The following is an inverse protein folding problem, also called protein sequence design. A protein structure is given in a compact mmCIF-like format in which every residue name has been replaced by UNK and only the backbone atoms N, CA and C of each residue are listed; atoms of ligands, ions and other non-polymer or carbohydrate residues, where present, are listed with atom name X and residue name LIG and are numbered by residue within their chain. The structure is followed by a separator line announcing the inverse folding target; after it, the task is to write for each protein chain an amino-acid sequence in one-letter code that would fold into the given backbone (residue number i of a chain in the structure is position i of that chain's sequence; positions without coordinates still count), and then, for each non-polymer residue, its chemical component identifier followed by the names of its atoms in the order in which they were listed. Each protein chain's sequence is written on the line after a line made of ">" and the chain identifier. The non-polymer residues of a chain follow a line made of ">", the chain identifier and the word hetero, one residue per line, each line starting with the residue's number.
data_IF_280890442264
#
_entry.id   IF_280890442264
#
_cell.length_a   1.000
_cell.length_b   1.000
_cell.length_c   1.000
_cell.angle_alpha   90.00
_cell.angle_beta   90.00
_cell.angle_gamma   90.00
#
_symmetry.space_group_name_H-M   'P 1'
#
loop_
_entity.id
_entity.type
_entity.pdbx_description
1 polymer ?
#
# COMPACT_ATOMS: atom_id res chain seq x y z
N UNK A 1 -34.77 -3.75 -12.94
CA UNK A 1 -33.19 -4.05 -13.17
C UNK A 1 -32.42 -3.15 -12.38
N UNK A 2 -31.94 -4.37 -11.52
CA UNK A 2 -30.57 -3.95 -10.68
C UNK A 2 -29.76 -3.87 -11.10
N UNK A 3 -29.05 -2.15 -11.09
CA UNK A 3 -27.71 -2.41 -11.41
C UNK A 3 -26.95 -3.52 -10.72
N UNK A 4 -25.87 -4.18 -10.90
CA UNK A 4 -25.22 -4.81 -10.52
C UNK A 4 -24.05 -4.14 -10.41
N UNK A 5 -23.57 -3.05 -9.32
CA UNK A 5 -22.49 -2.37 -9.11
C UNK A 5 -21.74 -3.59 -9.03
N UNK A 6 -20.37 -3.19 -10.12
CA UNK A 6 -19.58 -4.31 -10.34
C UNK A 6 -18.64 -4.01 -9.32
N UNK A 7 -17.92 -4.71 -8.46
CA UNK A 7 -17.14 -4.43 -7.73
C UNK A 7 -15.58 -3.99 -7.96
N UNK A 8 -15.61 -2.63 -7.24
CA UNK A 8 -14.10 -2.27 -8.24
C UNK A 8 -12.68 -3.18 -7.63
N UNK A 9 -12.41 -3.92 -8.51
CA UNK A 9 -11.01 -4.78 -8.31
C UNK A 9 -10.03 -3.82 -8.13
N UNK A 10 -9.32 -3.80 -6.36
CA UNK A 10 -8.58 -3.06 -6.33
C UNK A 10 -7.22 -3.55 -6.45
N UNK A 11 -6.32 -3.27 -7.05
CA UNK A 11 -4.65 -3.55 -7.06
C UNK A 11 -3.91 -3.31 -7.07
N UNK A 12 -2.48 -4.04 -6.04
CA UNK A 12 -1.72 -3.77 -5.59
C UNK A 12 -0.26 -3.76 -6.79
N UNK A 13 0.21 -3.15 -7.50
CA UNK A 13 1.50 -2.62 -7.80
C UNK A 13 2.96 -3.16 -7.25
N UNK A 14 3.30 -4.22 -6.95
CA UNK A 14 4.68 -4.49 -6.39
C UNK A 14 5.76 -5.32 -6.72
N UNK A 15 6.26 -4.48 -7.72
CA UNK A 15 7.01 -5.58 -8.89
C UNK A 15 8.73 -5.77 -8.20
N UNK A 16 8.99 -5.42 -7.06
CA UNK A 16 9.92 -5.91 -5.77
C UNK A 16 9.83 -7.20 -5.43
N UNK A 17 8.75 -7.26 -5.18
CA UNK A 17 8.34 -9.06 -4.61
C UNK A 17 9.30 -10.15 -5.40
N UNK A 18 8.73 -9.38 -6.84
CA UNK A 18 9.68 -10.45 -7.81
C UNK A 18 10.38 -10.97 -7.54
N UNK A 19 11.53 -10.06 -7.07
CA UNK A 19 13.26 -9.97 -6.58
C UNK A 19 13.53 -10.82 -5.73
N UNK A 20 12.81 -11.41 -4.91
CA UNK A 20 12.55 -12.43 -3.39
C UNK A 20 12.08 -13.41 -3.98
N UNK A 21 12.92 -14.43 -3.23
CA UNK A 21 12.71 -16.17 -3.86
C UNK A 21 11.08 -16.42 -3.46
N UNK A 22 10.54 -17.05 -4.36
CA UNK A 22 8.90 -17.20 -4.19
C UNK A 22 8.94 -18.51 -3.00
N UNK A 23 8.00 -18.08 -2.07
CA UNK A 23 7.54 -19.04 -0.68
C UNK A 23 8.72 -18.45 0.20
N UNK A 24 9.47 -17.49 0.29
CA UNK A 24 9.59 -16.76 1.03
C UNK A 24 8.92 -15.70 2.22
N UNK A 25 8.94 -15.40 2.92
CA UNK A 25 7.67 -14.82 4.26
C UNK A 25 7.81 -13.09 3.94
N UNK A 26 6.91 -12.51 3.61
CA UNK A 26 6.83 -11.32 3.13
C UNK A 26 7.41 -10.32 3.88
N UNK A 27 7.56 -10.65 5.68
CA UNK A 27 8.41 -10.07 6.35
C UNK A 27 9.86 -9.81 5.52
N UNK A 28 10.53 -10.80 4.67
CA UNK A 28 11.81 -10.54 4.04
C UNK A 28 11.57 -9.49 3.01
N UNK A 29 10.72 -8.85 2.87
CA UNK A 29 10.37 -7.97 1.74
C UNK A 29 10.70 -6.77 3.01
N UNK A 30 10.92 -6.71 3.97
CA UNK A 30 10.99 -5.17 4.92
C UNK A 30 12.14 -5.04 5.63
N UNK A 31 13.40 -6.13 4.90
CA UNK A 31 14.68 -6.00 5.30
C UNK A 31 15.44 -5.33 4.03
N UNK A 32 16.72 -4.27 4.24
CA UNK A 32 17.67 -3.88 3.40
C UNK A 32 17.62 -4.74 2.22
N UNK A 33 17.07 -6.07 1.49
CA UNK A 33 17.59 -6.75 0.57
C UNK A 33 17.48 -6.41 -0.90
N UNK A 34 16.48 -5.50 -0.98
CA UNK A 34 16.15 -5.08 -2.74
C UNK A 34 15.79 -3.50 -2.26
N UNK A 35 16.15 -2.63 -3.46
CA UNK A 35 15.55 -1.11 -3.00
C UNK A 35 14.15 -1.28 -4.03
N UNK A 36 13.01 -1.43 -3.29
CA UNK A 36 11.68 -1.60 -3.89
C UNK A 36 11.43 -0.04 -4.99
N UNK A 37 11.55 0.84 -4.53
CA UNK A 37 11.65 2.18 -5.51
C UNK A 37 12.36 2.04 -6.76
N UNK A 38 13.60 1.64 -6.94
CA UNK A 38 14.19 1.64 -8.09
C UNK A 38 14.37 0.30 -8.90
N UNK A 39 13.17 -1.00 -8.05
CA UNK A 39 12.68 -1.69 -8.92
C UNK A 39 11.23 -1.43 -9.73
N UNK A 40 10.54 -0.49 -8.99
CA UNK A 40 9.25 -0.19 -9.48
C UNK A 40 9.57 0.39 -10.16
N UNK A 41 10.70 1.89 -10.10
CA UNK A 41 11.07 2.49 -10.77
C UNK A 41 11.69 1.72 -12.65
N UNK A 42 12.09 0.92 -12.69
CA UNK A 42 12.77 0.00 -13.65
C UNK A 42 11.43 -0.48 -14.60
N UNK A 43 10.80 -1.70 -13.43
CA UNK A 43 9.63 -1.90 -14.13
C UNK A 43 8.41 -1.24 -15.01
N UNK A 44 8.52 0.27 -14.36
CA UNK A 44 7.66 1.26 -15.22
C UNK A 44 8.57 1.58 -16.50
N UNK A 45 9.77 1.93 -16.27
CA UNK A 45 11.00 2.22 -17.68
C UNK A 45 10.62 1.10 -18.65
N UNK A 46 10.75 -0.32 -18.10
CA UNK A 46 10.58 -1.13 -19.24
C UNK A 46 9.57 -2.20 -19.87
N UNK A 47 7.83 -1.34 -18.84
CA UNK A 47 6.73 -1.03 -19.69
C UNK A 47 6.12 -2.46 -18.74
N UNK A 48 4.77 -1.77 -17.90
CA UNK A 48 3.95 -2.44 -17.51
C UNK A 48 2.93 -3.00 -18.15
N UNK A 49 3.14 -4.44 -18.54
CA UNK A 49 2.06 -5.41 -19.65
C UNK A 49 1.21 -5.44 -18.78
N UNK A 50 0.00 -5.58 -19.13
CA UNK A 50 -1.11 -5.48 -18.46
C UNK A 50 -1.79 -4.85 -17.73
N UNK A 51 -1.64 -3.43 -18.26
CA UNK A 51 -2.54 -1.67 -17.48
C UNK A 51 -4.49 -3.02 -17.02
N UNK A 52 -4.47 -2.30 -15.86
CA UNK A 52 -5.68 -2.78 -15.33
C UNK A 52 -6.46 -1.45 -14.70
N UNK A 53 -7.24 -0.79 -14.66
CA UNK A 53 -7.64 -0.13 -14.98
C UNK A 53 -7.65 -0.24 -12.94
N UNK A 54 -7.37 1.15 -12.03
CA UNK A 54 -7.10 0.88 -10.40
C UNK A 54 -6.24 0.06 -10.29
N UNK A 55 -4.99 0.04 -10.95
CA UNK A 55 -3.63 -0.25 -10.21
C UNK A 55 -2.55 0.77 -9.25
N UNK A 56 -2.58 0.69 -8.44
CA UNK A 56 -1.96 1.47 -7.38
C UNK A 56 -0.44 0.96 -7.38
N UNK A 57 0.53 1.74 -7.01
CA UNK A 57 1.98 1.31 -7.44
C UNK A 57 2.36 1.60 -5.80
N UNK A 58 2.97 0.21 -5.33
CA UNK A 58 3.76 0.31 -3.74
C UNK A 58 5.10 0.70 -3.94
N UNK A 59 5.05 1.71 -2.86
CA UNK A 59 6.43 2.82 -2.86
C UNK A 59 6.83 2.45 -1.25
N UNK A 60 7.84 2.41 -0.94
CA UNK A 60 8.52 2.41 0.24
C UNK A 60 8.69 4.32 0.16
N UNK A 61 7.47 4.92 1.28
CA UNK A 61 7.68 6.29 1.08
C UNK A 61 8.47 7.05 1.71
N UNK A 62 8.99 6.29 3.05
CA UNK A 62 9.96 6.56 3.44
C UNK A 62 11.40 6.61 3.28
N UNK A 63 11.50 6.30 1.98
CA UNK A 63 13.21 6.32 1.22
C UNK A 63 13.52 7.91 1.20
N UNK A 64 14.71 7.69 1.85
CA UNK A 64 15.11 9.37 1.78
C UNK A 64 15.50 9.49 0.36
N UNK A 65 16.16 8.52 -0.36
CA UNK A 65 16.56 8.56 -1.61
C UNK A 65 15.88 8.57 -3.30
N UNK A 66 14.56 8.33 -3.15
CA UNK A 66 13.87 8.38 -3.96
C UNK A 66 13.43 9.92 -4.37
N UNK A 67 13.56 10.27 -5.89
CA UNK A 67 12.87 11.42 -6.73
C UNK A 67 11.47 11.37 -6.82
N UNK A 68 10.46 11.76 -6.05
CA UNK A 68 9.27 11.47 -6.12
C UNK A 68 8.42 11.99 -7.34
N UNK A 69 9.46 12.87 -7.89
CA UNK A 69 8.74 13.67 -8.97
C UNK A 69 8.80 13.20 -10.63
N UNK A 70 10.33 12.22 -10.67
CA UNK A 70 10.69 11.13 -11.58
C UNK A 70 9.28 9.82 -11.38
N UNK A 71 9.15 9.84 -10.15
CA UNK A 71 7.88 8.59 -9.81
C UNK A 71 6.50 9.16 -10.44
N UNK A 72 6.28 10.54 -10.42
CA UNK A 72 4.91 11.01 -10.39
C UNK A 72 4.75 11.14 -12.22
N UNK A 73 6.00 11.38 -12.39
CA UNK A 73 5.71 11.47 -13.96
C UNK A 73 5.61 10.31 -15.02
N UNK A 74 6.48 9.39 -14.33
CA UNK A 74 6.16 8.31 -14.91
C UNK A 74 5.19 7.48 -14.43
N UNK A 75 4.45 7.26 -13.43
CA UNK A 75 3.65 6.86 -12.90
C UNK A 75 1.81 7.33 -13.97
N UNK A 76 2.23 9.11 -14.20
CA UNK A 76 1.00 9.27 -14.90
C UNK A 76 1.27 8.93 -16.73
N UNK A 77 2.63 8.74 -16.91
CA UNK A 77 2.58 8.51 -18.45
C UNK A 77 2.27 6.93 -18.51
N UNK A 78 2.71 6.11 -17.54
CA UNK A 78 2.47 4.84 -17.47
C UNK A 78 0.70 4.34 -17.53
N UNK A 79 0.03 5.48 -16.87
CA UNK A 79 -1.52 5.68 -16.58
C UNK A 79 -2.07 4.65 -15.28
N UNK A 80 -1.35 4.22 -14.57
CA UNK A 80 -1.54 4.24 -12.71
C UNK A 80 -2.14 5.12 -12.69
N UNK A 81 -3.52 4.64 -12.02
CA UNK A 81 -4.52 5.59 -11.09
C UNK A 81 -4.07 5.80 -9.40
N UNK A 82 -3.09 5.16 -9.03
CA UNK A 82 -2.74 5.72 -7.37
C UNK A 82 -1.41 5.21 -6.95
N UNK A 83 -1.28 5.48 -5.45
CA UNK A 83 -0.24 5.05 -4.95
C UNK A 83 -0.33 4.04 -3.87
N UNK A 84 0.31 3.16 -3.07
CA UNK A 84 0.48 2.74 -1.69
C UNK A 84 1.79 3.16 -0.61
N UNK A 85 1.65 3.26 0.40
CA UNK A 85 3.00 3.38 1.01
C UNK A 85 3.00 2.04 1.76
N UNK A 86 3.61 0.68 0.87
CA UNK A 86 3.82 -0.29 1.18
C UNK A 86 5.25 -1.25 0.64
N UNK A 87 5.75 -1.68 1.49
CA UNK A 87 5.28 -1.96 2.86
C UNK A 87 5.68 -0.88 3.73
N UNK A 88 4.45 -0.77 4.64
CA UNK A 88 3.60 0.42 5.66
C UNK A 88 5.08 0.97 6.54
N UNK A 89 5.48 2.25 7.23
CA UNK A 89 6.67 2.35 8.18
C UNK A 89 5.97 1.80 9.86
N UNK A 90 5.07 1.66 10.01
CA UNK A 90 4.59 1.15 11.28
C UNK A 90 4.95 -0.53 11.04
N UNK A 91 5.24 -1.30 10.18
CA UNK A 91 6.10 -2.69 9.85
C UNK A 91 7.41 -2.40 9.91
N UNK A 92 8.09 -1.40 9.20
CA UNK A 92 9.56 -1.50 8.98
C UNK A 92 9.93 -0.68 10.31
N UNK A 93 9.65 0.43 11.10
CA UNK A 93 9.78 0.97 12.21
C UNK A 93 9.29 0.26 12.71
N UNK A 94 9.57 -0.15 14.22
CA UNK A 94 9.32 -0.44 15.11
C UNK A 94 8.64 0.88 16.12
N UNK A 95 7.45 1.01 15.81
CA UNK A 95 6.34 1.91 16.35
C UNK A 95 7.24 2.21 18.38
N UNK A 96 7.56 3.57 18.39
CA UNK A 96 7.97 4.00 19.55
C UNK A 96 7.40 3.86 20.75
N UNK A 97 6.27 4.22 20.92
CA UNK A 97 5.07 4.52 21.43
C UNK A 97 3.83 4.02 20.71
N UNK A 98 3.02 3.22 21.71
CA UNK A 98 1.28 2.93 21.55
C UNK A 98 0.57 4.08 21.23
N UNK A 99 -0.13 4.64 19.71
CA UNK A 99 -1.26 5.25 20.25
C UNK A 99 -0.22 6.91 19.19
N UNK A 100 0.61 7.12 19.37
CA UNK A 100 1.07 8.12 18.03
C UNK A 100 1.48 8.08 16.67
N UNK A 101 1.39 8.84 15.99
CA UNK A 101 1.72 9.10 14.46
C UNK A 101 3.51 9.41 14.56
N UNK A 102 4.03 8.22 14.39
CA UNK A 102 5.40 8.40 14.63
C UNK A 102 6.19 8.99 13.24
N UNK A 103 7.34 9.85 13.37
CA UNK A 103 8.03 9.95 11.97
C UNK A 103 7.70 9.63 10.72
N UNK A 104 8.44 8.07 10.72
CA UNK A 104 8.16 7.41 9.72
C UNK A 104 6.38 7.45 9.10
N UNK A 105 5.31 7.17 9.91
CA UNK A 105 4.12 7.36 9.02
C UNK A 105 4.10 9.05 8.74
N UNK A 106 4.09 9.88 9.44
CA UNK A 106 4.46 11.16 8.95
C UNK A 106 4.55 11.92 7.82
N UNK A 107 5.98 11.24 7.50
CA UNK A 107 6.40 11.09 6.34
C UNK A 107 5.62 10.43 4.83
N UNK A 108 5.00 8.88 5.43
CA UNK A 108 3.98 8.56 4.49
C UNK A 108 2.71 9.33 4.24
N UNK A 109 2.27 9.78 5.17
CA UNK A 109 1.12 11.28 4.79
C UNK A 109 1.50 12.29 4.10
N UNK A 110 2.47 12.82 4.54
CA UNK A 110 2.87 14.12 3.54
C UNK A 110 3.30 13.54 2.10
N UNK A 111 3.95 12.42 1.65
CA UNK A 111 3.58 11.65 0.55
C UNK A 111 2.52 11.37 0.01
N UNK A 112 1.84 10.68 0.55
CA UNK A 112 0.41 10.69 -0.04
C UNK A 112 -0.48 11.66 -0.23
N UNK A 113 -0.50 12.74 0.84
CA UNK A 113 -1.20 13.90 0.83
C UNK A 113 -0.65 14.76 -0.39
N UNK A 114 0.47 14.84 -0.75
CA UNK A 114 1.34 15.48 -1.93
C UNK A 114 0.71 14.08 -2.91
N UNK A 115 1.34 13.39 -3.51
CA UNK A 115 0.46 12.49 -4.33
C UNK A 115 -0.73 12.64 -4.41
N UNK A 116 -1.56 13.12 -3.84
CA UNK A 116 -3.24 13.20 -3.64
C UNK A 116 -3.34 14.54 -4.23
N UNK A 117 -2.48 15.92 -4.29
CA UNK A 117 -2.13 16.83 -4.65
C UNK A 117 -2.17 17.12 -6.35
N UNK A 118 -1.47 15.88 -6.42
CA UNK A 118 -0.91 15.54 -8.31
C UNK A 118 -2.08 14.52 -8.34
N UNK A 119 -3.09 14.66 -8.36
CA UNK A 119 -4.47 13.67 -8.68
C UNK A 119 -4.35 12.30 -8.68
N UNK A 120 -3.73 11.79 -7.67
CA UNK A 120 -3.40 10.30 -7.77
C UNK A 120 -4.10 9.83 -6.56
N UNK A 121 -4.99 8.61 -6.98
CA UNK A 121 -5.55 8.30 -5.81
C UNK A 121 -4.98 7.23 -4.55
N UNK A 122 -5.12 7.43 -3.47
CA UNK A 122 -3.93 6.54 -2.47
C UNK A 122 -5.10 5.53 -2.03
N UNK A 123 -4.17 4.49 -1.52
CA UNK A 123 -4.23 3.51 -0.68
C UNK A 123 -3.77 4.08 0.57
N UNK A 124 -4.12 3.79 1.86
CA UNK A 124 -3.04 3.52 3.17
C UNK A 124 -2.70 2.16 3.71
N UNK A 125 -1.31 2.11 3.67
CA UNK A 125 -0.96 0.74 4.65
C UNK A 125 -1.12 0.86 5.99
N UNK A 126 -0.96 -0.10 6.49
CA UNK A 126 -0.50 0.79 8.22
C UNK A 126 -1.02 -0.70 9.22
N UNK A 127 -0.38 -0.99 10.33
CA UNK A 127 -0.25 -2.06 11.21
C UNK A 127 -1.11 -1.39 12.73
N UNK A 128 -1.73 -0.44 12.56
CA UNK A 128 -2.27 0.02 13.59
C UNK A 128 -3.89 0.92 13.08
N UNK A 129 -4.10 0.76 14.08
CA UNK A 129 -6.10 1.12 13.97
C UNK A 129 -5.61 2.87 14.59
N UNK A 130 -5.17 3.32 15.31
CA UNK A 130 -4.63 4.91 15.29
C UNK A 130 -5.12 5.57 13.96
N UNK A 131 -3.99 5.05 13.22
CA UNK A 131 -2.95 5.52 11.44
C UNK A 131 -4.24 5.72 11.04
N UNK A 132 -5.74 4.29 11.09
CA UNK A 132 -6.88 4.58 10.17
C UNK A 132 -7.10 5.55 10.34
N UNK A 133 -8.39 6.21 11.29
CA UNK A 133 -8.45 7.17 11.80
C UNK A 133 -7.91 8.72 11.22
N UNK A 134 -6.39 9.07 11.42
CA UNK A 134 -6.02 9.97 11.16
C UNK A 134 -5.82 9.67 9.33
N UNK A 135 -5.70 8.60 8.64
CA UNK A 135 -5.73 8.71 7.34
C UNK A 135 -6.87 8.66 6.54
N UNK A 136 -7.83 8.59 7.07
CA UNK A 136 -9.46 8.80 7.00
C UNK A 136 -9.76 10.63 7.06
N UNK A 137 -9.59 11.51 7.75
CA UNK A 137 -9.48 12.13 8.34
C UNK A 137 -8.13 13.45 6.99
N UNK A 138 -6.94 13.30 6.90
CA UNK A 138 -6.13 13.78 6.46
C UNK A 138 -5.80 13.24 4.68
N UNK A 139 -6.26 12.12 4.42
CA UNK A 139 -6.35 11.97 3.25
C UNK A 139 -7.97 12.03 2.01
N UNK A 140 -8.67 12.21 2.92
CA UNK A 140 -10.05 12.11 2.33
C UNK A 140 -10.32 12.57 1.12
N UNK A 141 -9.76 13.47 0.90
CA UNK A 141 -10.07 13.27 -0.79
C UNK A 141 -9.35 12.36 -1.71
N UNK A 142 -8.57 12.05 -1.59
CA UNK A 142 -7.55 10.85 -2.48
C UNK A 142 -7.42 9.59 -2.16
N UNK A 143 -8.03 9.26 -0.82
CA UNK A 143 -7.99 7.56 -0.06
C UNK A 143 -9.29 7.46 -0.66
N UNK A 144 -8.84 5.70 -0.97
CA UNK A 144 -9.58 4.95 -1.50
C UNK A 144 -10.09 3.98 -1.13
N UNK A 145 -8.99 3.54 -0.15
CA UNK A 145 -8.82 2.24 0.63
C UNK A 145 -7.72 1.90 1.21
N UNK A 146 -8.23 1.57 2.63
CA UNK A 146 -6.99 0.89 3.72
C UNK A 146 -6.23 -0.83 3.77
N UNK A 147 -5.12 -0.60 3.83
CA UNK A 147 -4.50 -2.08 3.81
C UNK A 147 -4.24 -2.28 5.42
N UNK A 148 -4.61 -3.36 5.99
CA UNK A 148 -4.51 -3.63 7.47
C UNK A 148 -3.53 -4.75 7.07
N UNK A 149 -1.87 -4.29 7.83
CA UNK A 149 -0.81 -5.26 7.66
C UNK A 149 -0.97 -6.05 8.74
N UNK A 150 -1.41 -6.84 9.11
CA UNK A 150 -1.30 -7.42 10.74
C UNK A 150 -0.14 -8.07 11.03
N UNK A 151 0.75 -8.61 12.40
CA UNK A 151 1.97 -9.23 11.89
C UNK A 151 1.40 -10.09 11.47
N UNK A 152 0.42 -11.33 11.40
CA UNK A 152 0.47 -12.24 10.57
C UNK A 152 0.45 -12.52 9.58
N UNK A 153 -0.02 -11.27 8.76
CA UNK A 153 0.31 -10.80 7.23
C UNK A 153 1.69 -10.85 6.39
N UNK A 154 3.00 -10.67 7.62
CA UNK A 154 4.27 -11.38 7.28
C UNK A 154 4.57 -12.54 7.10
N UNK A 155 4.04 -13.39 7.31
CA UNK A 155 4.43 -14.72 7.40
C UNK A 155 3.63 -15.03 5.79
N UNK A 156 2.91 -14.26 5.46
CA UNK A 156 2.50 -14.55 3.72
C UNK A 156 3.40 -15.15 2.69
N UNK A 157 3.45 -16.15 2.45
CA UNK A 157 4.73 -16.40 1.18
C UNK A 157 4.35 -15.48 0.03
N UNK A 158 5.53 -15.02 -0.25
CA UNK A 158 5.84 -14.42 -1.65
C UNK A 158 5.29 -14.67 -3.26
N UNK A 159 4.56 -14.69 -3.75
CA UNK A 159 4.04 -15.05 -5.00
C UNK A 159 4.33 -14.08 -5.69
N UNK A 160 3.72 -14.48 -7.33
CA UNK A 160 3.02 -14.10 -8.54
C UNK A 160 1.75 -12.84 -8.16
N UNK A 161 1.07 -13.42 -7.60
CA UNK A 161 -0.09 -12.94 -6.74
C UNK A 161 -0.56 -12.72 -5.16
N UNK A 162 -0.81 -12.03 -4.66
CA UNK A 162 -1.59 -12.32 -3.21
C UNK A 162 -2.63 -11.43 -3.29
N UNK A 163 -3.50 -12.33 -2.75
CA UNK A 163 -5.18 -11.70 -3.01
C UNK A 163 -4.94 -10.78 -1.80
N UNK A 164 -6.09 -10.01 -1.96
CA UNK A 164 -6.81 -8.79 -0.83
C UNK A 164 -8.20 -9.36 -0.38
N UNK A 165 -8.16 -9.61 1.54
CA UNK A 165 -9.34 -9.99 1.42
C UNK A 165 -9.88 -8.97 1.74
N UNK A 166 -11.08 -8.69 2.33
CA UNK A 166 -11.36 -7.75 2.65
C UNK A 166 -11.69 -7.99 4.51
N UNK A 167 -11.53 -6.76 5.25
CA UNK A 167 -11.40 -7.40 6.54
C UNK A 167 -12.53 -7.09 7.33
N UNK A 168 -13.15 -8.36 7.67
CA UNK A 168 -14.55 -8.18 8.39
C UNK A 168 -14.17 -8.40 9.66
N UNK A 169 -14.18 -7.53 10.75
CA UNK A 169 -14.05 -7.31 11.70
C UNK A 169 -13.10 -7.37 12.61
N UNK A 170 -11.80 -6.55 12.60
CA UNK A 170 -10.48 -6.54 13.43
C UNK A 170 -10.45 -5.00 13.67
N UNK A 171 -11.54 -3.90 13.49
CA UNK A 171 -11.65 -2.72 13.94
C UNK A 171 -12.99 -2.41 14.59
N UNK A 172 -12.94 -2.02 16.08
CA UNK A 172 -13.70 -2.00 17.29
C UNK A 172 -14.81 -0.97 16.67
N UNK A 173 -16.06 -1.37 16.85
CA UNK A 173 -17.31 -1.02 16.29
C UNK A 173 -17.92 0.34 16.08
N UNK A 174 -16.97 1.33 16.70
CA UNK A 174 -17.12 2.60 16.89
C UNK A 174 -16.22 3.47 16.23
N UNK A 175 -15.07 2.63 15.23
CA UNK A 175 -14.01 3.10 14.11
C UNK A 175 -14.33 2.43 13.09
N UNK A 176 -15.75 2.07 12.98
CA UNK A 176 -15.66 1.42 11.70
C UNK A 176 -15.43 2.43 10.58
N UNK A 177 -14.38 2.29 9.68
CA UNK A 177 -14.22 2.69 8.65
C UNK A 177 -15.14 3.26 7.60
N UNK A 178 -15.60 4.19 6.92
CA UNK A 178 -16.04 4.81 6.22
C UNK A 178 -15.64 4.34 4.42
N UNK A 179 -14.65 3.74 4.39
CA UNK A 179 -13.50 2.95 3.29
C UNK A 179 -13.41 1.19 3.45
N UNK A 180 -13.59 1.12 2.44
CA UNK A 180 -13.40 -0.41 2.56
C UNK A 180 -11.50 -0.74 3.02
N UNK A 181 -11.56 -1.67 3.96
CA UNK A 181 -10.61 -2.24 4.64
C UNK A 181 -10.02 -3.58 4.01
N UNK A 182 -8.84 -3.77 3.78
CA UNK A 182 -8.56 -4.82 3.42
C UNK A 182 -7.31 -5.17 3.97
N UNK A 183 -6.98 -6.86 4.45
CA UNK A 183 -5.82 -7.43 4.29
C UNK A 183 -5.20 -8.59 3.70
N UNK A 184 -3.80 -9.00 3.77
CA UNK A 184 -3.31 -9.73 3.39
C UNK A 184 -3.98 -11.26 4.06
N UNK A 185 -4.30 -12.12 3.16
CA UNK A 185 -4.95 -13.29 3.94
C UNK A 185 -3.11 -14.77 4.20
N UNK A 186 -2.77 -14.82 5.30
CA UNK A 186 -1.74 -16.05 4.95
C UNK A 186 -3.00 -17.26 4.47
N UNK A 187 -2.38 -18.07 3.60
CA UNK A 187 -3.25 -19.60 3.12
C UNK A 187 -3.29 -19.96 4.71
N UNK A 188 -4.43 -20.41 4.64
CA UNK A 188 -4.83 -21.33 5.89
C UNK A 188 -4.15 -22.95 5.94
N UNK A 189 -3.57 -22.69 7.04
CA UNK A 189 -2.42 -23.76 7.51
C UNK A 189 -3.05 -25.19 7.27
#
# INVERSE_FOLDING_TARGET
>A
MSRSGSAKCIQIYAPSLLHLPQGSPLVMATLPVIDWNDCLLQALRTGCEGRRELAYAAMVMVDPFACWEDFADLLQERGLSGVINFPPASVVEQATVAGTIDAGQETEFRRLEWFGSLGFRTIFATSTNHAIAVAQDRLRISLDAILYVSPAALEVPIRDEIELVAAHGSLAADQSPSLPVYELRAPDA
#
